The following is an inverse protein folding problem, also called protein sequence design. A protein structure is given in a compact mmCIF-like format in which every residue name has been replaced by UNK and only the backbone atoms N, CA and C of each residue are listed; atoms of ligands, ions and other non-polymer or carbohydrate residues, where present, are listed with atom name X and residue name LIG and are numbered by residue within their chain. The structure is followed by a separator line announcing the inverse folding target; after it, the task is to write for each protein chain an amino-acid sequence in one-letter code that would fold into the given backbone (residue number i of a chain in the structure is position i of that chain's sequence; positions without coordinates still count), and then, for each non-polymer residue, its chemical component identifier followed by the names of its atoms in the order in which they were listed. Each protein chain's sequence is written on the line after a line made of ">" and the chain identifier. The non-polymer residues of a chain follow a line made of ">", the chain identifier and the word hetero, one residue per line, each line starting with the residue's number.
data_IF_373765767780
#
_entry.id   IF_373765767780
#
_cell.length_a   1.000
_cell.length_b   1.000
_cell.length_c   1.000
_cell.angle_alpha   90.00
_cell.angle_beta   90.00
_cell.angle_gamma   90.00
#
_symmetry.space_group_name_H-M   'P 1'
#
loop_
_entity.id
_entity.type
_entity.pdbx_description
1 polymer ?
#
# COMPACT_ATOMS: atom_id res chain seq x y z
N UNK A 1 5.27 1.77 10.37
CA UNK A 1 4.47 1.03 9.93
C UNK A 1 3.19 2.44 9.48
N UNK A 2 2.40 2.32 8.93
CA UNK A 2 1.40 3.46 8.64
C UNK A 2 -0.33 2.72 8.89
N UNK A 3 -0.73 3.67 9.47
CA UNK A 3 -1.50 3.27 9.73
C UNK A 3 -2.81 3.94 8.95
N UNK A 4 -4.28 3.11 7.94
CA UNK A 4 -4.62 4.27 7.33
C UNK A 4 -6.00 3.19 7.27
N UNK A 5 -6.85 2.71 8.51
CA UNK A 5 -7.71 2.37 8.74
C UNK A 5 -8.81 3.10 8.45
N UNK A 6 -8.93 4.37 9.12
CA UNK A 6 -9.79 5.68 9.19
C UNK A 6 -9.54 6.63 7.83
N UNK A 7 -8.80 6.18 6.76
CA UNK A 7 -9.04 6.73 5.71
C UNK A 7 -10.34 7.22 4.88
N UNK A 8 -10.77 8.13 4.58
CA UNK A 8 -12.14 8.16 4.01
C UNK A 8 -11.87 8.53 2.31
N UNK A 9 -10.96 9.31 2.11
CA UNK A 9 -11.13 9.30 0.90
C UNK A 9 -8.97 8.94 0.17
N UNK A 10 -9.04 8.27 -0.66
CA UNK A 10 -7.59 7.82 -1.11
C UNK A 10 -7.78 7.77 -2.89
N UNK A 11 -7.09 8.32 -3.40
CA UNK A 11 -6.56 8.66 -4.45
C UNK A 11 -5.51 7.67 -4.77
N UNK A 12 -4.81 7.87 -6.47
CA UNK A 12 -4.28 7.06 -7.19
C UNK A 12 -2.48 8.06 -6.55
N UNK A 13 -2.08 8.88 -6.00
CA UNK A 13 -1.13 9.97 -5.47
C UNK A 13 -0.99 9.71 -4.02
N UNK A 14 -1.95 9.33 -3.74
CA UNK A 14 -1.95 8.31 -2.15
C UNK A 14 -1.23 7.35 -1.95
N UNK A 15 -1.42 6.70 -2.78
CA UNK A 15 -0.78 4.97 -2.95
C UNK A 15 0.78 5.37 -3.70
N UNK A 16 0.53 6.22 -5.06
CA UNK A 16 2.06 6.45 -5.27
C UNK A 16 3.12 6.86 -4.42
N UNK A 17 2.54 7.69 -3.14
CA UNK A 17 3.12 8.28 -2.09
C UNK A 17 3.57 7.22 -0.90
N UNK A 18 2.89 6.47 -0.95
CA UNK A 18 2.87 4.86 0.12
C UNK A 18 4.26 4.23 -0.92
N UNK A 19 4.25 4.32 -1.66
CA UNK A 19 5.34 3.24 -2.87
C UNK A 19 6.21 3.73 -2.78
N UNK A 20 6.60 5.21 -3.00
CA UNK A 20 7.90 6.09 -3.04
C UNK A 20 8.63 6.22 -1.61
N UNK A 21 7.76 5.95 -0.57
CA UNK A 21 8.01 6.23 0.64
C UNK A 21 8.88 4.62 1.37
N UNK A 22 8.25 3.00 0.98
CA UNK A 22 8.70 2.46 1.10
C UNK A 22 9.77 2.31 0.23
N UNK A 23 10.33 2.41 -1.17
CA UNK A 23 10.95 2.10 -1.93
C UNK A 23 12.17 3.53 -0.74
N UNK A 24 12.02 4.35 -0.40
CA UNK A 24 13.31 5.15 0.15
C UNK A 24 13.47 4.68 1.63
N UNK A 25 12.70 3.89 2.28
CA UNK A 25 12.91 3.78 3.69
C UNK A 25 13.68 2.40 3.26
N UNK A 26 13.19 0.85 2.54
CA UNK A 26 14.17 -0.27 1.45
C UNK A 26 15.23 0.37 1.52
N UNK A 27 15.93 1.45 0.84
CA UNK A 27 16.94 2.08 0.32
C UNK A 27 17.98 2.37 1.60
N UNK A 28 17.31 2.59 2.27
CA UNK A 28 18.23 2.88 4.28
C UNK A 28 18.57 1.90 4.86
N UNK A 29 17.95 0.25 4.70
CA UNK A 29 17.75 -0.64 4.97
C UNK A 29 16.71 -1.05 6.09
N UNK A 30 15.28 -0.05 5.85
CA UNK A 30 14.53 -0.34 6.60
C UNK A 30 13.23 -1.09 6.21
N UNK A 31 12.08 -1.31 6.37
CA UNK A 31 11.10 -1.49 5.75
C UNK A 31 9.83 -0.91 6.49
N UNK A 32 8.71 -0.81 5.06
CA UNK A 32 7.57 0.37 5.04
C UNK A 32 6.50 -0.90 5.11
N UNK A 33 5.33 -1.17 6.09
CA UNK A 33 4.21 -1.79 6.14
C UNK A 33 3.13 -1.35 6.50
N UNK A 34 1.83 -1.94 6.39
CA UNK A 34 0.60 -1.48 6.72
C UNK A 34 0.01 -1.62 7.67
N UNK A 35 -0.44 -1.14 8.91
CA UNK A 35 -0.99 -1.74 10.34
C UNK A 35 -2.22 -2.65 9.79
N UNK A 36 -2.98 -2.54 8.56
CA UNK A 36 -4.35 -3.64 8.16
C UNK A 36 -3.45 -3.51 7.02
N UNK A 37 -4.16 -4.95 6.35
CA UNK A 37 -4.02 -5.25 5.02
C UNK A 37 -5.07 -4.13 4.35
N UNK A 38 -4.96 -3.81 3.27
CA UNK A 38 -5.65 -2.43 2.16
C UNK A 38 -7.34 -3.30 2.14
N UNK A 39 -8.03 -2.67 2.96
CA UNK A 39 -9.53 -2.71 2.84
C UNK A 39 -10.13 -1.50 2.53
N UNK A 40 -11.72 -1.13 2.33
CA UNK A 40 -12.06 -0.50 2.18
C UNK A 40 -11.66 0.38 0.80
N UNK A 41 -11.91 1.77 1.07
CA UNK A 41 -11.23 3.11 -0.33
C UNK A 41 -10.06 2.60 -0.34
N UNK A 42 -8.96 2.07 0.55
CA UNK A 42 -7.51 1.38 -0.29
C UNK A 42 -8.02 0.48 -1.27
N UNK A 43 -8.36 -0.69 -0.88
CA UNK A 43 -9.02 -1.59 -1.78
C UNK A 43 -9.21 -1.35 -3.00
N UNK A 44 -10.60 -0.63 -3.01
CA UNK A 44 -11.47 -0.30 -4.23
C UNK A 44 -10.55 0.79 -4.98
N UNK A 45 -9.70 1.48 -4.85
CA UNK A 45 -9.00 2.70 -5.55
C UNK A 45 -7.90 1.62 -6.39
N UNK A 46 -7.39 0.52 -5.33
CA UNK A 46 -6.00 -0.04 -6.17
C UNK A 46 -6.49 -1.26 -6.80
N UNK A 47 -7.79 -1.46 -6.61
CA UNK A 47 -8.57 -2.29 -7.84
C UNK A 47 -8.65 -1.29 -9.08
N UNK A 48 -9.30 -0.32 -8.85
CA UNK A 48 -9.56 0.91 -9.77
C UNK A 48 -8.37 1.04 -10.89
N UNK A 49 -7.07 0.83 -9.69
CA UNK A 49 -5.92 1.81 -10.65
C UNK A 49 -5.27 0.28 -11.37
N UNK A 50 -6.20 -0.77 -11.34
CA UNK A 50 -5.23 -1.74 -11.75
C UNK A 50 -3.75 -2.16 -10.80
N UNK A 51 -3.81 -1.85 -10.08
CA UNK A 51 -2.72 -2.52 -8.53
C UNK A 51 -2.99 -3.53 -8.02
N UNK A 52 -4.04 -4.08 -7.82
CA UNK A 52 -4.21 -5.46 -7.29
C UNK A 52 -2.55 -6.28 -7.74
N UNK A 53 -1.86 -6.06 -8.18
CA UNK A 53 -0.94 -7.35 -9.15
C UNK A 53 -1.39 -8.72 -8.44
N UNK A 54 -0.93 -9.66 -9.55
CA UNK A 54 -1.47 -10.61 -8.79
C UNK A 54 -0.36 -11.26 -8.16
N UNK A 55 -0.25 -12.21 -7.09
CA UNK A 55 0.30 -13.20 -6.40
C UNK A 55 2.34 -12.86 -6.23
N UNK A 56 2.67 -12.68 -7.46
CA UNK A 56 4.09 -11.69 -7.82
C UNK A 56 4.41 -10.64 -8.01
N UNK A 57 3.48 -9.87 -7.29
CA UNK A 57 3.62 -8.35 -7.89
C UNK A 57 4.43 -8.29 -6.39
N UNK A 58 6.07 -7.16 -6.52
CA UNK A 58 6.49 -6.78 -5.07
C UNK A 58 5.66 -6.16 -4.10
N UNK A 59 4.59 -5.29 -5.06
CA UNK A 59 3.67 -4.31 -4.49
C UNK A 59 2.90 -4.79 -3.60
N UNK A 60 2.21 -5.93 -4.01
CA UNK A 60 1.25 -6.77 -3.80
C UNK A 60 1.51 -7.44 -2.45
N UNK A 61 2.61 -7.79 -2.15
CA UNK A 61 2.90 -8.33 -0.41
C UNK A 61 2.06 -7.43 0.72
N UNK A 62 2.87 -5.69 0.05
CA UNK A 62 2.32 -4.60 1.06
C UNK A 62 1.19 -4.25 1.25
N UNK A 63 0.05 -5.04 -0.15
CA UNK A 63 -0.97 -4.98 0.54
C UNK A 63 -1.72 -5.71 1.70
N UNK A 64 -1.37 -6.78 0.98
CA UNK A 64 -1.91 -8.15 1.97
C UNK A 64 -1.57 -8.69 3.34
N UNK A 65 -0.62 -8.37 3.48
CA UNK A 65 0.53 -8.72 4.46
C UNK A 65 0.24 -7.50 5.64
N UNK A 66 -0.30 -7.34 5.61
CA UNK A 66 -0.83 -6.25 7.15
C UNK A 66 -0.55 -7.25 7.88
N UNK A 67 0.00 -6.34 9.20
CA UNK A 67 0.93 -6.95 10.51
C UNK A 67 -0.01 -6.96 11.60
#
# INVERSE_FOLDING_TARGET
>A
MIDVTEASEIDLSFIQLILAARTSVERRGGSLRLVSPADGVLASTLRAAGLTGGPFSPDSQLWIEGT
#
